data_IF_390086882024
#
_entry.id   IF_390086882024
#
_cell.length_a   1.000
_cell.length_b   1.000
_cell.length_c   1.000
_cell.angle_alpha   90.00
_cell.angle_beta   90.00
_cell.angle_gamma   90.00
#
_symmetry.space_group_name_H-M   'P 1'
#
loop_
_entity.id
_entity.type
_entity.pdbx_description
1 polymer ?
#
# COMPACT_ATOMS: atom_id res chain seq x y z
N UNK A 1 -4.20 5.23 -25.38
CA UNK A 1 -3.75 3.72 -24.22
C UNK A 1 -3.45 4.47 -23.00
N UNK A 2 -3.70 3.74 -22.34
CA UNK A 2 -3.77 3.93 -20.25
C UNK A 2 -1.99 4.09 -20.52
N UNK A 3 -1.64 4.21 -19.41
CA UNK A 3 -0.43 4.84 -19.04
C UNK A 3 0.31 4.00 -17.77
N UNK A 4 1.59 3.67 -18.12
CA UNK A 4 1.81 2.60 -16.87
C UNK A 4 2.76 3.10 -15.87
N UNK A 5 1.45 3.38 -15.21
CA UNK A 5 1.16 4.65 -13.88
C UNK A 5 0.75 3.50 -12.78
N UNK A 6 0.27 2.13 -12.61
CA UNK A 6 -0.76 2.03 -12.04
C UNK A 6 -0.16 1.14 -11.06
N UNK A 7 -0.17 1.33 -9.86
CA UNK A 7 1.29 0.76 -8.56
C UNK A 7 -0.31 -0.54 -7.76
N UNK A 8 0.25 -1.62 -8.15
CA UNK A 8 -0.49 -2.68 -7.61
C UNK A 8 0.61 -2.97 -6.13
N UNK A 9 -0.13 -4.11 -5.33
CA UNK A 9 1.05 -4.40 -4.06
C UNK A 9 2.04 -4.57 -3.57
N UNK A 10 2.68 -5.59 -5.11
CA UNK A 10 3.89 -6.08 -4.88
C UNK A 10 4.47 -5.22 -5.73
N UNK A 11 4.69 -3.60 -5.74
CA UNK A 11 5.12 -2.54 -6.37
C UNK A 11 5.64 -2.58 -7.52
N UNK A 12 4.90 -3.52 -8.13
CA UNK A 12 4.68 -3.76 -10.11
C UNK A 12 4.27 -2.10 -10.80
N UNK A 13 4.27 -1.71 -11.87
CA UNK A 13 3.64 -0.76 -12.56
C UNK A 13 3.15 -1.06 -13.73
N UNK A 14 1.86 -1.07 -14.13
CA UNK A 14 1.00 -1.46 -14.94
C UNK A 14 -0.11 -0.52 -15.68
N UNK A 15 -0.23 -1.04 -16.96
CA UNK A 15 -0.55 -0.15 -17.85
C UNK A 15 -2.26 -0.52 -17.82
N UNK A 16 -3.51 0.42 -16.85
CA UNK A 16 -4.92 -0.06 -16.93
C UNK A 16 -5.56 1.53 -16.61
N UNK A 17 -6.69 0.96 -17.66
CA UNK A 17 -8.03 2.30 -17.22
C UNK A 17 -8.04 2.49 -15.35
N UNK A 18 -8.22 1.87 -15.09
CA UNK A 18 -8.62 2.11 -13.61
C UNK A 18 -8.12 3.21 -12.53
N UNK A 19 -8.76 4.02 -11.79
CA UNK A 19 -8.43 4.89 -11.32
C UNK A 19 -8.10 4.88 -9.92
N UNK A 20 -7.01 5.31 -9.61
CA UNK A 20 -6.49 5.33 -8.05
C UNK A 20 -7.25 6.64 -6.94
N UNK A 21 -7.11 6.44 -6.00
CA UNK A 21 -7.80 7.16 -4.93
C UNK A 21 -6.33 8.59 -4.03
N UNK A 22 -5.22 7.69 -4.49
CA UNK A 22 -4.13 8.59 -4.33
C UNK A 22 -3.04 8.42 -5.81
N UNK A 23 -1.87 9.03 -5.40
CA UNK A 23 -0.83 9.49 -6.00
C UNK A 23 0.69 9.45 -5.50
N UNK A 24 1.56 9.17 -5.88
CA UNK A 24 2.85 9.43 -5.22
C UNK A 24 4.36 9.24 -6.60
N UNK A 25 5.28 9.28 -6.05
CA UNK A 25 6.49 8.95 -7.02
C UNK A 25 7.95 8.41 -6.29
N UNK A 26 7.98 7.83 -6.97
CA UNK A 26 9.92 7.24 -6.82
C UNK A 26 10.96 8.09 -7.86
N UNK A 27 10.40 9.46 -7.98
CA UNK A 27 11.61 10.16 -9.08
C UNK A 27 10.95 9.85 -10.64
N UNK A 28 12.29 10.82 -11.61
CA UNK A 28 11.80 10.23 -13.10
C UNK A 28 12.09 9.06 -13.37
N UNK A 29 11.30 8.36 -14.00
CA UNK A 29 11.21 6.85 -14.33
C UNK A 29 11.21 6.94 -16.33
N UNK A 30 10.57 8.09 -16.38
CA UNK A 30 9.60 7.66 -18.15
C UNK A 30 10.93 8.71 -18.54
N UNK A 31 10.61 8.78 -20.08
CA UNK A 31 10.74 9.24 -21.05
C UNK A 31 10.32 10.64 -21.04
N UNK A 32 10.58 11.30 -22.28
CA UNK A 32 10.08 12.20 -22.95
C UNK A 32 8.70 11.98 -23.77
N UNK A 33 8.52 10.88 -23.93
CA UNK A 33 7.08 10.22 -24.28
C UNK A 33 6.20 9.52 -23.30
N UNK A 34 6.72 9.54 -22.03
CA UNK A 34 6.27 9.16 -21.20
C UNK A 34 6.20 7.73 -20.65
N UNK A 35 7.11 6.96 -21.55
CA UNK A 35 7.24 5.79 -21.45
C UNK A 35 8.64 5.65 -20.50
N UNK A 36 8.01 4.23 -19.36
CA UNK A 36 9.01 4.05 -18.00
C UNK A 36 10.24 3.13 -19.09
N UNK A 37 11.28 3.50 -18.84
CA UNK A 37 12.93 3.09 -18.58
C UNK A 37 12.63 1.76 -17.50
N UNK A 38 14.33 1.43 -17.41
CA UNK A 38 14.56 0.15 -16.67
C UNK A 38 14.49 0.26 -15.15
N UNK A 39 14.83 1.85 -14.85
CA UNK A 39 14.58 2.42 -13.73
C UNK A 39 13.30 1.76 -12.99
N UNK A 40 13.62 1.35 -11.03
CA UNK A 40 12.11 1.42 -10.91
C UNK A 40 11.86 2.47 -9.25
N UNK A 41 13.11 3.31 -9.28
CA UNK A 41 13.31 4.38 -8.01
C UNK A 41 14.41 5.26 -8.56
N UNK A 42 14.05 6.75 -8.80
CA UNK A 42 15.77 7.23 -8.45
C UNK A 42 16.39 7.91 -7.53
N UNK A 43 14.90 7.39 -6.34
CA UNK A 43 15.73 8.36 -4.56
C UNK A 43 14.61 7.59 -4.05
N UNK A 44 15.40 7.52 -2.29
CA UNK A 44 14.42 6.32 -1.54
C UNK A 44 13.13 7.41 -0.61
N UNK A 45 12.78 8.67 -1.40
CA UNK A 45 11.45 9.03 -0.41
C UNK A 45 10.50 9.01 -1.33
N UNK A 46 10.13 7.85 -0.96
CA UNK A 46 8.33 7.14 -1.71
C UNK A 46 7.40 7.96 -0.54
N UNK A 47 6.62 8.90 -1.69
CA UNK A 47 5.54 9.57 -0.92
C UNK A 47 4.29 9.23 -1.34
N UNK A 48 2.80 9.28 -0.23
CA UNK A 48 1.64 8.96 -0.79
C UNK A 48 0.91 10.42 -0.77
N UNK A 49 0.78 10.96 -1.85
CA UNK A 49 -0.21 12.42 -2.03
C UNK A 49 -1.24 12.21 -2.47
N UNK A 50 -2.44 13.13 -2.35
CA UNK A 50 -3.42 13.88 -2.74
C UNK A 50 -3.06 13.86 -3.84
N UNK A 51 -4.49 13.44 -4.69
CA UNK A 51 -4.46 13.74 -6.10
C UNK A 51 -5.03 15.25 -6.71
N UNK A 52 -5.48 15.83 -5.72
CA UNK A 52 -5.70 17.32 -5.59
C UNK A 52 -5.47 17.95 -4.17
N UNK A 53 -4.44 18.95 -4.24
CA UNK A 53 -3.66 19.64 -3.39
C UNK A 53 -3.37 21.40 -3.62
N UNK A 54 -4.15 22.39 -3.07
CA UNK A 54 -3.96 23.77 -3.04
C UNK A 54 -3.99 24.20 -4.84
N UNK A 55 -4.88 23.80 -5.91
CA UNK A 55 -5.19 24.55 -6.79
C UNK A 55 -3.91 23.66 -7.85
N UNK A 56 -2.72 22.63 -7.15
CA UNK A 56 -1.54 22.60 -8.19
C UNK A 56 -2.37 21.96 -9.13
N UNK A 57 -1.64 21.67 -10.08
CA UNK A 57 -2.27 20.86 -11.74
C UNK A 57 -0.86 21.15 -12.61
N UNK A 58 -0.79 19.87 -13.49
CA UNK A 58 0.36 19.71 -14.29
C UNK A 58 -0.24 18.63 -15.22
N UNK A 59 0.56 18.39 -16.32
CA UNK A 59 0.64 17.38 -17.10
C UNK A 59 0.77 15.80 -16.22
N UNK A 60 -0.06 15.06 -16.38
CA UNK A 60 0.98 13.64 -15.64
C UNK A 60 1.80 13.13 -17.15
N UNK A 61 3.08 12.37 -16.31
CA UNK A 61 4.63 12.48 -16.76
C UNK A 61 5.00 13.64 -17.83
N UNK A 62 4.97 14.14 -17.55
CA UNK A 62 5.18 15.75 -18.50
C UNK A 62 6.86 15.58 -18.12
N UNK A 63 7.06 15.83 -19.72
CA UNK A 63 9.01 15.89 -19.53
C UNK A 63 9.84 16.78 -18.62
N UNK A 64 11.21 15.71 -18.16
CA UNK A 64 11.15 16.17 -17.03
C UNK A 64 11.09 16.55 -15.70
N UNK A 65 9.74 15.83 -15.23
CA UNK A 65 9.05 15.63 -14.00
C UNK A 65 8.86 14.61 -13.53
N UNK A 66 8.57 14.43 -12.32
CA UNK A 66 8.57 13.34 -11.70
C UNK A 66 7.50 11.79 -12.47
N UNK A 67 7.66 11.12 -12.03
CA UNK A 67 6.76 10.34 -12.85
C UNK A 67 5.32 9.93 -11.67
N UNK A 68 4.34 10.02 -12.42
CA UNK A 68 3.02 10.31 -11.10
C UNK A 68 2.71 9.02 -11.27
N UNK A 69 2.45 8.26 -9.72
CA UNK A 69 2.21 7.03 -9.69
C UNK A 69 0.94 7.03 -8.94
N UNK A 70 -0.12 5.66 -9.22
CA UNK A 70 -1.41 6.03 -8.95
C UNK A 70 -1.60 4.30 -8.15
N UNK A 71 -2.49 4.83 -6.51
CA UNK A 71 -2.94 3.72 -6.01
C UNK A 71 -4.40 3.25 -5.29
N UNK A 72 -4.96 2.48 -5.55
CA UNK A 72 -6.12 2.29 -5.47
C UNK A 72 -6.30 2.89 -4.12
N UNK A 73 -5.46 2.85 -2.57
CA UNK A 73 -5.83 3.40 -1.83
C UNK A 73 -4.69 3.58 -0.75
N UNK A 74 -5.23 3.55 0.43
CA UNK A 74 -3.41 3.77 1.03
C UNK A 74 -2.61 2.62 1.87
N UNK A 75 -3.99 1.29 1.52
CA UNK A 75 -2.60 -0.16 2.00
C UNK A 75 -2.49 -0.09 0.75
N UNK A 76 -2.81 0.26 -0.17
CA UNK A 76 -1.80 -0.22 -1.68
C UNK A 76 -0.51 0.77 -1.70
N UNK A 77 -0.58 1.86 -1.36
CA UNK A 77 0.60 2.73 -1.50
C UNK A 77 1.66 2.09 0.09
N UNK A 78 1.15 2.25 0.82
CA UNK A 78 1.98 1.26 1.95
C UNK A 78 2.29 -0.32 1.40
N UNK A 79 1.53 -0.54 1.37
CA UNK A 79 2.38 -2.36 0.72
C UNK A 79 3.47 -2.14 -0.52
N UNK A 80 3.45 -1.21 -1.55
CA UNK A 80 4.22 -0.94 -2.00
C UNK A 80 5.48 -0.05 -1.98
N UNK A 81 5.59 0.37 -0.58
CA UNK A 81 6.72 1.31 0.37
C UNK A 81 6.32 2.14 0.27
N UNK A 82 5.12 3.04 0.28
CA UNK A 82 5.05 4.81 0.15
C UNK A 82 4.53 4.86 1.80
N UNK A 83 4.52 5.84 2.24
CA UNK A 83 4.61 6.43 3.44
C UNK A 83 3.61 7.93 3.23
N UNK A 84 2.99 8.51 3.95
CA UNK A 84 1.78 9.72 3.68
C UNK A 84 3.03 10.76 3.69
N UNK A 85 2.25 11.67 2.54
CA UNK A 85 3.31 12.95 2.51
C UNK A 85 3.00 13.83 3.70
N UNK A 86 4.10 14.55 4.09
CA UNK A 86 4.30 15.30 5.10
C UNK A 86 2.88 16.59 4.89
N UNK A 87 3.47 17.36 3.80
CA UNK A 87 2.65 18.59 3.39
C UNK A 87 1.05 18.19 3.04
N UNK A 88 0.74 17.28 1.87
CA UNK A 88 -0.77 17.44 1.45
C UNK A 88 -1.23 16.55 2.22
N UNK A 89 -0.65 15.45 3.27
CA UNK A 89 -1.32 14.72 4.05
C UNK A 89 -1.04 14.30 5.25
N UNK A 90 -0.99 15.86 5.89
CA UNK A 90 -0.15 16.25 7.27
C UNK A 90 -0.68 15.60 8.31
N UNK A 91 -2.03 15.56 8.18
CA UNK A 91 -2.84 14.48 9.60
C UNK A 91 -2.62 13.06 9.51
N UNK A 92 -2.34 12.98 8.43
CA UNK A 92 -2.21 11.02 7.85
C UNK A 92 -0.84 11.03 8.54
N UNK A 93 0.02 11.88 8.06
CA UNK A 93 1.29 11.70 8.44
C UNK A 93 2.15 11.87 10.22
N UNK A 94 1.26 12.69 10.52
CA UNK A 94 1.64 12.99 12.37
C UNK A 94 1.06 11.46 12.93
N UNK A 95 -0.31 10.86 12.39
CA UNK A 95 -0.98 9.63 12.76
C UNK A 95 0.48 8.43 12.54
N UNK A 96 0.76 8.89 11.63
CA UNK A 96 1.91 7.76 11.40
C UNK A 96 3.12 7.72 12.08
N UNK A 97 3.45 9.22 11.97
CA UNK A 97 4.33 9.22 13.15
C UNK A 97 4.51 8.73 14.33
N UNK A 98 3.61 8.84 15.22
CA UNK A 98 2.60 8.50 16.45
C UNK A 98 2.58 7.06 16.36
N UNK A 99 2.45 6.51 15.64
CA UNK A 99 2.45 4.79 15.43
C UNK A 99 4.10 4.62 15.29
N UNK A 100 4.42 4.65 14.26
CA UNK A 100 5.79 4.71 14.02
C UNK A 100 6.64 4.94 15.68
N UNK A 101 6.88 5.85 16.13
CA UNK A 101 7.41 5.73 17.44
C UNK A 101 7.45 4.40 18.37
N UNK A 102 5.69 4.44 18.59
CA UNK A 102 5.47 3.63 19.47
C UNK A 102 6.02 1.74 18.50
N UNK A 103 5.82 1.51 18.20
CA UNK A 103 6.11 0.86 17.16
C UNK A 103 7.69 -0.03 17.47
N UNK A 104 8.48 1.04 17.88
CA UNK A 104 9.97 1.11 18.03
C UNK A 104 10.16 1.01 19.62
N UNK A 105 9.00 1.63 20.54
CA UNK A 105 9.79 2.21 21.93
C UNK A 105 10.08 3.35 22.03
N UNK A 106 10.08 3.98 21.03
CA UNK A 106 10.43 5.10 20.77
C UNK A 106 9.50 6.57 22.07
N UNK A 107 10.56 7.30 22.95
CA UNK A 107 9.61 8.43 23.52
C UNK A 107 8.73 9.27 22.23
N UNK A 108 7.44 9.95 22.77
CA UNK A 108 6.86 10.72 21.93
C UNK A 108 7.69 11.90 21.61
N UNK A 109 8.48 12.47 22.22
CA UNK A 109 9.32 13.71 22.27
C UNK A 109 10.95 13.36 21.07
N UNK A 110 10.94 11.99 20.74
CA UNK A 110 11.54 11.79 19.95
C UNK A 110 11.71 12.43 18.36
N UNK A 111 12.79 12.76 18.03
CA UNK A 111 12.89 13.19 16.83
C UNK A 111 13.02 12.72 15.58
N UNK A 112 12.06 12.65 15.13
CA UNK A 112 12.32 11.67 13.64
C UNK A 112 12.20 12.29 12.28
N UNK A 113 13.47 12.47 11.49
CA UNK A 113 13.51 13.06 10.37
C UNK A 113 12.39 12.01 9.38
N UNK A 114 11.95 12.87 8.59
CA UNK A 114 11.18 11.87 7.09
C UNK A 114 12.40 11.36 6.49
N UNK A 115 13.40 11.29 6.29
CA UNK A 115 14.41 10.58 5.38
C UNK A 115 15.07 9.95 6.05
N UNK A 116 15.19 9.19 7.76
CA UNK A 116 15.41 8.28 8.27
C UNK A 116 14.70 7.14 8.29
N UNK A 117 13.10 7.83 8.38
CA UNK A 117 11.68 6.69 7.93
C UNK A 117 12.48 6.12 6.27
N UNK A 118 12.40 7.14 5.53
CA UNK A 118 12.57 6.64 4.04
C UNK A 118 13.62 5.66 4.05
N UNK A 119 15.10 5.73 4.83
CA UNK A 119 16.08 4.92 4.35
C UNK A 119 15.88 3.61 5.51
N UNK A 120 14.88 3.74 6.33
CA UNK A 120 14.64 2.25 6.74
C UNK A 120 13.58 1.43 6.01
N UNK A 121 12.48 1.92 5.59
CA UNK A 121 11.49 1.89 4.30
C UNK A 121 12.39 1.48 3.34
N UNK A 122 13.36 2.08 2.40
CA UNK A 122 14.06 1.67 1.42
C UNK A 122 15.10 0.49 1.84
N UNK A 123 15.29 -0.08 2.75
CA UNK A 123 16.05 -1.01 3.12
C UNK A 123 15.19 -2.45 2.97
N UNK A 124 13.93 -2.42 3.37
CA UNK A 124 13.01 -3.30 3.87
C UNK A 124 11.93 -3.53 2.38
N UNK A 125 11.62 -2.65 1.60
CA UNK A 125 10.72 -2.90 0.32
C UNK A 125 11.34 -3.30 -0.97
N UNK A 126 12.48 -3.27 -1.23
CA UNK A 126 13.65 -3.48 -2.11
C UNK A 126 14.54 -3.75 -2.19
N UNK A 127 14.99 -4.90 -2.68
CA UNK A 127 16.56 -5.37 -3.10
C UNK A 127 16.78 -5.02 -4.19
N UNK A 128 17.89 -3.63 -3.86
CA UNK A 128 18.46 -3.06 -4.63
C UNK A 128 19.24 -4.01 -6.19
N UNK A 129 19.55 -4.81 -6.06
CA UNK A 129 20.61 -5.23 -7.18
C UNK A 129 19.69 -6.00 -8.56
N UNK A 130 18.17 -6.65 -7.78
CA UNK A 130 17.47 -6.92 -8.69
C UNK A 130 16.09 -6.73 -8.44
N UNK A 131 16.36 -5.30 -8.20
CA UNK A 131 14.79 -4.54 -8.09
C UNK A 131 13.31 -5.18 -7.96
N UNK A 132 13.59 -6.23 -7.30
CA UNK A 132 12.22 -6.77 -6.74
C UNK A 132 11.92 -6.67 -5.53
N UNK A 133 10.63 -6.16 -5.13
CA UNK A 133 10.08 -6.54 -3.86
C UNK A 133 10.49 -6.95 -2.84
N UNK A 134 10.79 -6.58 -1.40
CA UNK A 134 11.50 -8.04 -0.53
C UNK A 134 10.31 -8.54 0.23
N UNK A 135 10.06 -9.51 0.51
CA UNK A 135 8.53 -10.01 0.85
C UNK A 135 8.92 -10.48 2.21
N UNK A 136 7.92 -10.66 3.15
CA UNK A 136 8.06 -11.70 4.69
C UNK A 136 7.19 -12.91 4.61
N UNK A 137 7.83 -13.99 5.45
CA UNK A 137 6.40 -15.62 5.89
C UNK A 137 5.96 -14.69 7.07
N UNK A 138 4.65 -14.88 7.25
CA UNK A 138 4.15 -15.09 8.67
C UNK A 138 3.02 -15.94 8.57
N UNK A 139 2.39 -16.12 9.78
CA UNK A 139 0.82 -16.97 9.71
C UNK A 139 0.12 -15.59 9.50
N UNK A 140 -1.29 -15.81 8.67
CA UNK A 140 -2.45 -14.38 7.71
C UNK A 140 -2.96 -14.32 9.19
N UNK A 141 -3.56 -14.76 10.48
CA UNK A 141 -3.98 -14.36 11.36
C UNK A 141 -3.22 -13.34 12.44
N UNK A 142 -1.86 -13.79 12.35
CA UNK A 142 -0.86 -13.18 13.16
C UNK A 142 -0.86 -11.43 12.56
N UNK A 143 -1.34 -11.23 11.62
CA UNK A 143 -1.04 -9.90 10.21
C UNK A 143 -2.22 -9.05 10.72
N UNK A 144 -1.54 -7.84 11.60
CA UNK A 144 -2.56 -6.49 11.55
C UNK A 144 -3.56 -5.94 9.87
N UNK A 145 -4.26 -5.43 10.67
CA UNK A 145 -5.26 -4.71 9.65
C UNK A 145 -4.37 -3.90 8.69
N UNK A 146 -4.78 -4.07 7.45
CA UNK A 146 -4.84 -3.18 6.17
C UNK A 146 -2.97 -4.15 5.47
N UNK A 147 -2.84 -4.92 6.24
CA UNK A 147 -1.54 -6.01 5.67
C UNK A 147 -1.64 -6.53 4.32
N UNK A 148 -0.95 -6.02 3.06
CA UNK A 148 -1.17 -6.86 1.87
C UNK A 148 -0.40 -7.93 2.12
N UNK A 149 -0.50 -9.25 1.40
CA UNK A 149 -0.44 -10.69 1.77
C UNK A 149 -0.63 -11.21 0.04
N UNK A 150 -0.07 -12.19 -0.27
CA UNK A 150 0.04 -13.37 -1.41
C UNK A 150 -0.04 -14.16 -0.47
N UNK A 151 -1.10 -15.69 -1.09
CA UNK A 151 -0.86 -16.84 -0.65
C UNK A 151 -0.86 -17.53 -1.35
N UNK A 152 0.10 -18.67 -1.34
CA UNK A 152 0.63 -19.69 -2.64
C UNK A 152 0.01 -20.90 -2.19
N UNK A 153 0.18 -21.39 -3.63
CA UNK A 153 0.28 -20.54 -4.72
C UNK A 153 -0.18 -19.71 -5.63
N UNK A 154 -1.07 -19.33 -5.29
CA UNK A 154 -1.88 -17.75 -6.11
C UNK A 154 -0.80 -16.93 -5.77
N UNK A 155 -0.94 -15.87 -6.44
CA UNK A 155 -0.71 -14.73 -7.50
C UNK A 155 -1.40 -13.41 -6.86
N UNK A 156 -2.62 -13.88 -6.25
CA UNK A 156 -3.57 -12.83 -5.75
C UNK A 156 -3.12 -12.24 -4.61
N UNK A 157 -3.37 -10.71 -4.81
CA UNK A 157 -2.92 -10.14 -3.83
C UNK A 157 -4.87 -9.46 -2.52
N UNK A 158 -4.04 -9.59 -1.51
CA UNK A 158 -5.64 -10.01 -0.43
C UNK A 158 -4.89 -8.73 0.55
N UNK A 159 -5.61 -7.74 1.14
CA UNK A 159 -5.53 -6.82 2.27
C UNK A 159 -6.26 -7.75 3.67
N UNK A 160 -5.71 -7.70 4.91
CA UNK A 160 -5.97 -8.12 5.99
C UNK A 160 -7.18 -6.93 6.51
N UNK A 161 -8.06 -7.68 6.96
CA UNK A 161 -9.39 -6.53 7.76
C UNK A 161 -9.54 -7.03 9.02
N UNK A 162 -10.82 -6.94 9.24
CA UNK A 162 -10.77 -7.30 10.97
C UNK A 162 -10.98 -8.98 10.93
N UNK A 163 -11.83 -9.89 10.27
CA UNK A 163 -11.37 -11.55 10.76
C UNK A 163 -11.27 -11.85 9.71
N UNK A 164 -11.32 -11.18 7.89
CA UNK A 164 -11.32 -11.34 6.96
C UNK A 164 -9.66 -11.13 5.95
N UNK A 165 -9.92 -11.28 4.66
CA UNK A 165 -9.62 -10.53 3.71
C UNK A 165 -9.91 -10.27 2.72
N UNK A 166 -9.64 -9.38 1.76
CA UNK A 166 -10.41 -8.92 0.68
C UNK A 166 -9.59 -9.08 -0.51
N UNK A 167 -9.44 -9.28 -1.62
CA UNK A 167 -8.73 -9.83 -2.98
C UNK A 167 -8.74 -8.10 -3.56
N UNK A 168 -7.70 -7.90 -3.80
CA UNK A 168 -7.53 -6.87 -4.13
C UNK A 168 -7.47 -6.96 -5.98
N UNK A 169 -8.11 -5.94 -6.54
CA UNK A 169 -8.18 -5.79 -8.52
C UNK A 169 -7.62 -3.96 -8.12
N UNK A 170 -7.53 -3.83 -9.42
CA UNK A 170 -6.99 -2.21 -10.00
C UNK A 170 -8.32 -1.43 -9.38
N UNK A 171 -9.32 -2.05 -9.76
CA UNK A 171 -10.61 -1.14 -9.31
C UNK A 171 -11.53 -1.24 -8.08
N UNK A 172 -10.90 -2.35 -7.49
CA UNK A 172 -11.40 -2.05 -6.35
C UNK A 172 -10.92 -3.48 -5.40
N UNK A 173 -11.89 -4.02 -4.17
CA UNK A 173 -11.92 -4.63 -3.76
C UNK A 173 -13.21 -5.43 -4.42
N UNK A 174 -13.20 -6.45 -4.38
CA UNK A 174 -14.27 -7.69 -5.45
C UNK A 174 -14.61 -8.91 -4.62
N UNK A 175 -13.82 -9.88 -3.68
CA UNK A 175 -13.67 -11.16 -3.01
C UNK A 175 -13.68 -11.20 -1.88
N UNK A 176 -14.03 -11.65 -0.94
CA UNK A 176 -13.89 -11.87 0.69
C UNK A 176 -13.89 -13.27 0.68
N UNK A 177 -13.09 -13.05 2.01
CA UNK A 177 -13.16 -14.77 2.62
C UNK A 177 -12.27 -14.89 3.84
N UNK A 178 -13.03 -15.59 5.14
CA UNK A 178 -11.92 -15.83 6.23
C UNK A 178 -10.62 -15.77 6.27
N UNK A 179 -10.10 -15.16 7.27
CA UNK A 179 -9.03 -15.42 8.03
C UNK A 179 -8.44 -16.88 8.23
N UNK A 180 -7.82 -17.94 8.17
CA UNK A 180 -7.55 -18.86 8.63
C UNK A 180 -5.93 -19.39 9.14
N UNK A 181 -5.27 -19.94 9.59
CA UNK A 181 -4.04 -20.03 9.65
C UNK A 181 -3.25 -20.94 8.75
N UNK A 182 -2.72 -20.06 8.15
CA UNK A 182 -2.01 -20.09 6.66
C UNK A 182 -0.51 -19.31 6.64
N UNK A 183 0.44 -20.37 6.29
CA UNK A 183 1.59 -19.24 5.70
C UNK A 183 1.81 -18.56 4.28
N UNK A 184 1.93 -17.35 4.74
CA UNK A 184 1.30 -16.75 3.29
C UNK A 184 2.99 -15.65 3.44
N UNK A 185 2.94 -14.77 2.19
CA UNK A 185 4.17 -13.87 2.19
C UNK A 185 3.66 -12.61 2.16
N UNK A 186 4.25 -12.01 2.73
CA UNK A 186 3.36 -10.67 3.58
C UNK A 186 4.32 -9.63 2.49
N UNK A 187 3.61 -8.81 1.81
CA UNK A 187 3.78 -7.86 1.11
C UNK A 187 4.33 -5.99 1.27
N UNK A 188 3.70 -6.22 2.41
CA UNK A 188 3.69 -4.94 2.96
C UNK A 188 5.05 -4.81 4.01
N UNK A 189 6.24 -4.21 3.72
CA UNK A 189 7.48 -3.65 4.68
C UNK A 189 6.93 -3.89 5.80
N UNK A 190 8.43 -5.06 6.74
CA UNK A 190 8.25 -4.69 7.75
C UNK A 190 7.48 -3.80 9.42
N UNK A 191 8.00 -2.70 8.93
CA UNK A 191 8.49 -1.56 9.37
C UNK A 191 6.62 -0.99 9.96
N UNK A 192 5.75 -1.31 8.31
CA UNK A 192 4.85 -0.70 8.19
C UNK A 192 3.81 -1.30 8.59
N UNK A 193 3.96 -3.31 8.61
CA UNK A 193 3.31 -3.86 9.46
C UNK A 193 3.79 -3.52 11.37
N UNK A 194 4.32 -3.23 11.33
CA UNK A 194 4.56 -3.07 13.22
C UNK A 194 3.82 -1.05 13.31
N UNK A 195 4.25 -0.86 12.38
CA UNK A 195 3.44 0.68 12.56
C UNK A 195 1.74 0.10 12.63
N UNK A 196 1.16 -0.86 11.88
CA UNK A 196 -0.29 -1.11 12.18
C UNK A 196 -0.49 -1.58 13.31
N UNK A 197 0.16 -2.76 13.51
CA UNK A 197 0.11 -3.01 15.28
C UNK A 197 0.32 -2.10 16.11
N UNK A 198 1.15 -1.15 15.72
CA UNK A 198 0.73 0.03 17.09
C UNK A 198 0.19 1.17 16.94
N UNK A 199 -1.28 0.78 16.02
CA UNK A 199 -2.68 1.32 15.93
C UNK A 199 -2.40 1.96 14.22
N UNK A 200 -2.03 2.34 13.61
CA UNK A 200 -2.41 2.72 11.97
C UNK A 200 -2.93 2.20 11.45
N UNK A 201 -4.62 2.78 11.33
CA UNK A 201 -5.33 1.84 10.40
C UNK A 201 -5.29 2.52 9.04
N UNK A 202 -4.68 2.17 7.98
CA UNK A 202 -4.73 2.34 6.65
C UNK A 202 -6.39 2.76 5.81
N UNK A 203 -6.60 3.62 5.22
CA UNK A 203 -8.03 3.88 4.21
C UNK A 203 -8.25 2.99 3.43
N UNK A 204 -8.82 2.11 3.43
CA UNK A 204 -9.40 1.27 2.12
C UNK A 204 -10.17 1.84 1.13
N UNK A 205 -9.79 1.51 0.02
CA UNK A 205 -11.17 1.72 -1.13
C UNK A 205 -12.94 2.23 -0.65
N UNK A 206 -13.58 2.21 -0.63
CA UNK A 206 -15.00 2.40 -0.28
C UNK A 206 -15.54 0.98 -0.62
N UNK A 207 -14.86 -0.26 -1.98
CA UNK A 207 -15.53 -1.06 -2.34
C UNK A 207 -15.17 -2.05 -1.27
N UNK A 208 -14.29 -1.76 -0.02
CA UNK A 208 -13.88 -3.21 0.96
C UNK A 208 -15.25 -3.32 2.00
N UNK A 209 -16.07 -1.73 2.07
CA UNK A 209 -17.14 -2.29 2.64
C UNK A 209 -18.14 -3.30 2.40
N UNK A 210 -18.12 -2.83 1.14
CA UNK A 210 -18.80 -4.30 0.13
C UNK A 210 -18.24 -5.32 0.06
N UNK A 211 -17.10 -5.34 -0.39
CA UNK A 211 -16.31 -6.93 -0.08
C UNK A 211 -17.18 -7.56 0.82
N UNK A 212 -16.95 -6.87 2.41
CA UNK A 212 -17.14 -7.27 3.86
C UNK A 212 -18.66 -7.62 3.88
N UNK A 213 -19.23 -7.05 3.37
CA UNK A 213 -20.71 -7.37 3.43
C UNK A 213 -21.39 -8.46 3.11
N UNK A 214 -20.41 -9.16 1.46
CA UNK A 214 -20.98 -10.88 0.74
C UNK A 214 -20.34 -11.61 2.14
N UNK A 215 -19.99 -11.43 3.11
CA UNK A 215 -18.77 -12.21 3.87
C UNK A 215 -19.96 -12.80 5.00
N UNK A 216 -21.04 -12.13 4.94
CA UNK A 216 -22.06 -12.34 6.14
C UNK A 216 -22.79 -14.02 5.58
N UNK A 217 -22.07 -14.81 6.47
CA UNK A 217 -22.56 -16.76 6.64
C UNK A 217 -24.26 -16.34 6.83
N UNK A 218 -24.84 -17.60 5.81
CA UNK A 218 -26.33 -17.72 5.78
C UNK A 218 -26.03 -18.31 7.54
N UNK A 219 -26.64 -17.68 8.30
CA UNK A 219 -27.16 -18.33 9.72
C UNK A 219 -27.78 -19.90 9.55
N UNK A 220 -26.80 -21.08 10.12
CA UNK A 220 -27.56 -21.84 10.19
C UNK A 220 -29.48 -21.93 10.67
N UNK A 221 -30.11 -22.20 10.02
CA UNK A 221 -31.58 -22.30 9.85
C UNK A 221 -31.71 -23.58 10.69
N UNK A 222 -31.23 -23.73 11.84
CA UNK A 222 -31.98 -24.46 13.00
C UNK A 222 -33.37 -25.30 12.64
N UNK A 223 -33.59 -26.38 11.25
CA UNK A 223 -34.67 -27.17 10.91
C UNK A 223 -35.31 -27.67 12.60
N UNK A 224 -35.99 -27.45 13.00
CA UNK A 224 -37.02 -27.73 13.84
C UNK A 224 -37.66 -29.54 13.50
N UNK A 225 -37.78 -30.82 13.12
CA UNK A 225 -38.17 -31.79 12.80
C UNK A 225 -37.81 -32.98 13.59
#
# INVERSE_FOLDING_TARGET
MPRQNRVTPFGTLEAVSARGTLMGNRGIMHDVNGVLGTARWQHPHWIACRLAFKGRWRPIMAARSWTELFFLDEAVAFAAGHRPCAECRREDYRRFLVAWRAARGLPASSKLLATDIDRALHKERVESRTRTQITLKANLPDLPYGTFVAIPPGRDAWVTIETDILRWTHAGYDRSRPMHAVDVEVLTPRSIVEVFRAGYRPKLHPSAEAGAATSSHPKGGRGLG
#
